data_IF_012680975287
#
_entry.id   IF_012680975287
#
_cell.length_a   1.000
_cell.length_b   1.000
_cell.length_c   1.000
_cell.angle_alpha   90.00
_cell.angle_beta   90.00
_cell.angle_gamma   90.00
#
_symmetry.space_group_name_H-M   'P 1'
#
loop_
_entity.id
_entity.type
_entity.pdbx_description
1 polymer ?
#
# COMPACT_ATOMS: atom_id res chain seq x y z
N UNK A 1 33.10 -6.41 5.83
CA UNK A 1 31.18 -6.33 5.16
C UNK A 1 31.21 -5.09 4.55
N UNK A 2 30.78 -5.56 3.46
CA UNK A 2 30.23 -3.77 2.57
C UNK A 2 29.37 -3.03 3.28
N UNK A 3 29.19 -2.12 2.99
CA UNK A 3 28.46 -0.54 3.63
C UNK A 3 27.94 -0.55 2.23
N UNK A 4 26.84 0.00 1.89
CA UNK A 4 26.11 0.95 0.93
C UNK A 4 25.63 1.75 1.93
N UNK A 5 25.22 3.12 1.96
CA UNK A 5 24.61 3.91 2.50
C UNK A 5 23.49 4.23 1.61
N UNK A 6 22.11 4.62 1.69
CA UNK A 6 21.12 5.57 0.94
C UNK A 6 20.60 6.36 1.97
N UNK A 7 20.90 7.84 1.17
CA UNK A 7 19.94 8.64 2.06
C UNK A 7 20.16 10.10 1.17
N UNK A 8 19.20 10.87 1.83
CA UNK A 8 18.95 12.31 1.16
C UNK A 8 20.39 13.74 1.34
N UNK A 9 20.92 13.12 2.20
CA UNK A 9 22.56 14.08 2.84
C UNK A 9 22.62 13.77 4.87
N UNK A 10 22.46 14.49 4.97
CA UNK A 10 23.09 14.99 6.36
C UNK A 10 24.67 14.52 6.93
N UNK A 11 24.26 14.25 8.68
CA UNK A 11 25.24 13.29 8.96
C UNK A 11 25.96 11.72 8.56
N UNK A 12 24.58 11.20 8.04
CA UNK A 12 24.84 9.63 7.28
C UNK A 12 25.70 10.18 5.49
N UNK A 13 25.32 11.06 4.79
CA UNK A 13 26.30 11.46 3.70
C UNK A 13 27.57 12.33 4.66
N UNK A 14 28.07 12.71 5.79
CA UNK A 14 29.40 13.27 6.30
C UNK A 14 30.44 11.93 6.74
N UNK A 15 29.81 11.05 6.97
CA UNK A 15 30.08 9.76 7.52
C UNK A 15 30.34 9.28 6.23
N UNK A 16 29.72 9.09 5.11
CA UNK A 16 30.14 8.13 4.04
C UNK A 16 31.44 8.47 3.46
N UNK A 17 31.51 10.13 3.40
CA UNK A 17 32.83 10.78 3.12
C UNK A 17 33.95 10.74 3.71
N UNK A 18 33.67 10.62 5.50
CA UNK A 18 34.87 10.06 6.19
C UNK A 18 35.54 8.38 6.64
N UNK A 19 34.49 7.91 6.40
CA UNK A 19 34.85 6.30 6.05
C UNK A 19 35.20 5.86 4.56
N UNK A 20 35.02 6.55 3.54
CA UNK A 20 35.19 6.54 2.34
C UNK A 20 34.06 5.15 1.81
N UNK A 21 32.96 5.43 2.51
CA UNK A 21 31.71 4.15 2.08
C UNK A 21 31.24 4.34 0.52
N UNK A 22 30.44 3.26 0.09
CA UNK A 22 29.33 3.94 -0.86
C UNK A 22 28.57 4.38 -0.75
N UNK A 23 27.83 5.41 -1.35
CA UNK A 23 26.36 6.32 -0.83
C UNK A 23 25.62 6.43 -2.06
N UNK A 24 24.56 5.81 -2.18
CA UNK A 24 23.86 6.10 -3.03
C UNK A 24 22.54 7.32 -2.68
N UNK A 25 23.27 8.72 -3.28
CA UNK A 25 21.97 9.87 -3.14
C UNK A 25 20.73 9.61 -3.36
N UNK A 26 19.52 9.98 -2.57
CA UNK A 26 18.32 9.95 -3.22
C UNK A 26 18.18 11.46 -3.23
N UNK A 27 16.98 11.99 -3.80
CA UNK A 27 16.67 13.40 -3.86
C UNK A 27 15.93 13.80 -2.48
N UNK A 28 16.32 14.59 -2.22
CA UNK A 28 15.58 15.20 -0.77
C UNK A 28 14.19 16.19 -1.16
N UNK A 29 13.90 16.60 -0.19
CA UNK A 29 12.26 17.13 -0.08
C UNK A 29 11.09 16.51 0.10
N UNK A 30 10.78 15.48 -0.21
CA UNK A 30 9.76 14.52 -0.17
C UNK A 30 9.39 13.69 1.55
N UNK A 31 8.47 13.67 2.03
CA UNK A 31 8.39 12.91 3.31
C UNK A 31 8.36 11.48 3.17
N UNK A 32 8.64 10.51 3.51
CA UNK A 32 9.07 8.86 3.53
C UNK A 32 7.79 8.28 2.90
N UNK A 33 6.44 8.56 3.00
CA UNK A 33 5.50 7.97 2.50
C UNK A 33 5.56 8.47 1.05
N UNK A 34 5.81 9.32 0.86
CA UNK A 34 6.14 9.82 -0.62
C UNK A 34 6.94 9.45 -1.56
N UNK A 35 8.13 9.11 -0.97
CA UNK A 35 9.51 8.82 -1.43
C UNK A 35 9.87 7.28 -1.52
N UNK A 36 8.62 6.19 -1.45
CA UNK A 36 8.31 4.85 -1.80
C UNK A 36 9.55 4.48 -2.63
N UNK A 37 9.23 5.06 -4.15
CA UNK A 37 9.78 4.55 -5.37
C UNK A 37 11.71 5.03 -5.25
N UNK A 38 12.14 5.94 -4.59
CA UNK A 38 13.47 6.90 -4.47
C UNK A 38 13.59 5.87 -3.74
N UNK A 39 13.20 5.39 -2.68
CA UNK A 39 13.93 4.41 -1.80
C UNK A 39 14.22 3.16 -1.73
N UNK A 40 12.71 1.98 -2.81
CA UNK A 40 12.52 0.99 -2.92
C UNK A 40 13.83 0.98 -4.45
N UNK A 41 13.52 1.47 -5.07
CA UNK A 41 14.10 0.87 -6.36
C UNK A 41 16.07 1.55 -6.29
N UNK A 42 16.26 2.03 -5.35
CA UNK A 42 17.62 2.68 -4.96
C UNK A 42 18.23 1.25 -3.90
N UNK A 43 17.40 0.98 -3.46
CA UNK A 43 18.12 -0.46 -2.58
C UNK A 43 17.40 -1.89 -3.55
N UNK A 44 16.77 -1.86 -4.57
CA UNK A 44 16.42 -2.64 -5.14
C UNK A 44 17.94 -2.96 -6.65
N UNK A 45 18.13 -1.67 -7.02
CA UNK A 45 19.35 -1.71 -7.52
C UNK A 45 20.67 -2.13 -6.89
N UNK A 46 20.83 -1.58 -5.28
CA UNK A 46 22.02 -2.11 -4.97
C UNK A 46 21.94 -3.52 -4.23
N UNK A 47 20.80 -4.19 -4.57
CA UNK A 47 21.17 -5.52 -4.49
C UNK A 47 21.29 -6.55 -5.82
N UNK A 48 20.64 -5.93 -6.73
CA UNK A 48 21.19 -6.90 -7.86
C UNK A 48 22.62 -6.23 -8.19
N UNK A 49 23.22 -5.08 -8.16
CA UNK A 49 24.86 -4.87 -7.73
C UNK A 49 25.39 -6.04 -7.08
N UNK A 50 25.18 -6.07 -6.12
CA UNK A 50 25.91 -7.33 -4.84
C UNK A 50 25.39 -8.59 -5.65
N UNK A 51 24.40 -9.19 -6.20
CA UNK A 51 23.89 -10.50 -6.69
C UNK A 51 23.07 -10.65 -6.00
N UNK A 52 22.28 -10.15 -5.16
CA UNK A 52 21.33 -10.53 -4.07
C UNK A 52 20.19 -11.32 -4.86
N UNK A 53 19.96 -10.28 -5.87
CA UNK A 53 18.63 -10.90 -6.64
C UNK A 53 19.03 -10.27 -8.08
N UNK A 54 18.31 -11.27 -8.90
CA UNK A 54 18.84 -11.15 -10.14
C UNK A 54 18.26 -10.16 -10.87
N UNK A 55 18.31 -9.82 -12.06
CA UNK A 55 18.20 -8.44 -12.65
C UNK A 55 16.64 -7.84 -12.83
N UNK A 56 16.34 -7.04 -12.58
CA UNK A 56 14.59 -6.81 -12.35
C UNK A 56 14.74 -4.87 -13.19
N UNK A 57 15.84 -4.66 -14.45
CA UNK A 57 16.13 -3.65 -14.80
C UNK A 57 14.77 -3.57 -15.77
N UNK A 58 14.11 -4.81 -16.22
CA UNK A 58 12.91 -4.50 -17.25
C UNK A 58 11.80 -4.11 -16.68
N UNK A 59 11.05 -4.91 -15.49
CA UNK A 59 10.03 -5.02 -14.48
C UNK A 59 10.10 -3.61 -13.89
N UNK A 60 11.32 -2.78 -13.66
CA UNK A 60 11.63 -1.66 -13.27
C UNK A 60 10.93 -0.35 -14.28
N UNK A 61 11.28 -0.79 -15.71
CA UNK A 61 10.88 0.14 -16.81
C UNK A 61 9.51 0.17 -16.81
N UNK A 62 9.30 -1.14 -16.79
CA UNK A 62 7.44 -1.53 -16.84
C UNK A 62 6.77 -0.87 -15.71
N UNK A 63 7.07 -1.20 -14.67
CA UNK A 63 6.16 -0.48 -13.48
C UNK A 63 6.73 1.50 -13.50
N UNK A 64 7.81 1.69 -13.99
CA UNK A 64 7.87 3.34 -13.82
C UNK A 64 7.22 3.84 -15.61
N UNK A 65 6.93 3.20 -16.27
CA UNK A 65 5.77 3.27 -17.53
C UNK A 65 4.52 3.29 -16.93
N UNK A 66 4.01 2.32 -16.21
CA UNK A 66 2.62 2.05 -15.83
C UNK A 66 2.20 2.99 -14.78
N UNK A 67 3.50 3.45 -13.71
CA UNK A 67 2.80 4.44 -12.80
C UNK A 67 2.64 5.78 -13.45
N UNK A 68 3.74 6.75 -14.98
CA UNK A 68 3.26 7.63 -15.61
C UNK A 68 2.12 7.52 -15.68
N UNK A 69 1.69 6.26 -16.22
CA UNK A 69 0.39 6.50 -17.42
C UNK A 69 -1.02 6.59 -16.35
N UNK A 70 -0.68 5.74 -15.18
CA UNK A 70 -1.55 6.15 -14.26
C UNK A 70 -1.55 7.20 -13.21
N UNK A 71 -0.85 8.29 -13.20
CA UNK A 71 -0.25 9.44 -12.81
C UNK A 71 -1.59 9.91 -13.24
N UNK A 72 -1.44 10.09 -15.27
CA UNK A 72 -1.79 11.19 -15.51
C UNK A 72 -3.46 10.52 -14.89
N UNK A 73 -4.37 9.36 -15.76
CA UNK A 73 -5.34 8.96 -15.31
C UNK A 73 -6.05 9.46 -14.08
N UNK A 74 -5.18 8.96 -12.97
CA UNK A 74 -5.73 9.09 -11.66
C UNK A 74 -5.45 10.93 -11.52
N UNK A 75 -5.45 11.78 -12.44
CA UNK A 75 -5.31 13.06 -11.57
C UNK A 75 -6.59 13.57 -12.70
N UNK A 76 -7.36 12.85 -13.23
CA UNK A 76 -8.25 13.31 -14.48
C UNK A 76 -9.96 13.26 -13.21
N UNK A 77 -11.13 13.80 -13.93
CA UNK A 77 -11.81 14.00 -13.23
C UNK A 77 -12.56 12.57 -13.25
N UNK A 78 -13.19 12.10 -12.12
CA UNK A 78 -14.03 11.15 -12.06
C UNK A 78 -13.12 9.92 -11.99
N UNK A 79 -11.69 9.89 -12.07
CA UNK A 79 -10.86 8.58 -11.89
C UNK A 79 -11.42 7.52 -10.93
N UNK A 80 -10.84 6.30 -11.41
CA UNK A 80 -11.53 5.41 -10.04
C UNK A 80 -10.51 5.03 -8.79
N UNK A 81 -9.81 5.90 -8.39
CA UNK A 81 -8.86 5.88 -7.20
C UNK A 81 -10.04 7.13 -6.65
N UNK A 82 -10.62 8.15 -7.12
CA UNK A 82 -11.44 9.05 -6.61
C UNK A 82 -12.50 8.77 -5.96
N UNK A 83 -13.34 7.92 -6.94
CA UNK A 83 -14.48 7.15 -6.92
C UNK A 83 -14.71 6.01 -5.80
N UNK A 84 -13.48 5.49 -5.95
CA UNK A 84 -13.13 4.56 -4.79
C UNK A 84 -12.94 5.36 -2.86
N UNK A 85 -12.16 6.39 -3.54
CA UNK A 85 -11.97 7.09 -2.69
C UNK A 85 -13.45 7.77 -1.55
N UNK A 86 -14.19 8.14 -2.83
CA UNK A 86 -15.86 8.48 -2.25
C UNK A 86 -16.24 7.53 -1.49
N UNK A 87 -16.43 6.07 -2.26
CA UNK A 87 -17.27 4.92 -1.70
C UNK A 87 -16.27 5.03 0.14
N UNK A 88 -15.26 5.13 0.17
CA UNK A 88 -15.02 5.05 1.67
C UNK A 88 -15.39 6.49 2.91
N UNK A 89 -15.75 7.19 2.57
CA UNK A 89 -16.07 8.46 3.15
C UNK A 89 -17.60 8.07 4.37
N UNK A 90 -17.20 8.11 5.60
CA UNK A 90 -18.19 7.35 6.45
C UNK A 90 -17.86 6.23 7.47
N UNK A 91 -16.90 5.37 6.26
CA UNK A 91 -16.48 4.47 7.09
C UNK A 91 -15.27 4.37 7.76
N UNK A 92 -14.94 3.40 8.62
CA UNK A 92 -13.47 2.68 8.88
C UNK A 92 -13.24 1.53 8.04
N UNK A 93 -12.35 1.78 7.57
CA UNK A 93 -11.67 0.54 6.47
C UNK A 93 -10.98 -0.60 7.42
N UNK A 94 -11.50 -1.23 6.66
CA UNK A 94 -10.99 -3.00 6.96
C UNK A 94 -10.84 -3.51 5.63
N UNK A 95 -8.98 -3.62 6.29
CA UNK A 95 -8.28 -4.17 4.67
C UNK A 95 -8.03 -5.91 5.13
N UNK A 96 -8.32 -6.46 3.93
CA UNK A 96 -7.44 -8.12 4.62
C UNK A 96 -7.12 -8.07 3.18
N UNK A 97 -5.55 -9.09 3.09
CA UNK A 97 -4.66 -9.87 2.18
C UNK A 97 -4.35 -10.73 2.83
N UNK A 98 -3.46 -11.15 1.96
CA UNK A 98 -2.27 -12.87 2.10
C UNK A 98 -1.12 -12.18 2.71
N UNK A 99 -0.83 -12.97 3.45
CA UNK A 99 0.74 -12.83 4.18
C UNK A 99 1.09 -13.56 2.90
N UNK A 100 2.84 -13.21 3.25
CA UNK A 100 3.37 -13.37 2.14
C UNK A 100 3.46 -12.90 0.37
N UNK A 101 2.37 -12.71 0.35
CA UNK A 101 1.85 -12.02 -1.02
C UNK A 101 1.45 -10.53 -1.30
N UNK A 102 0.07 -10.32 -1.11
CA UNK A 102 -0.19 -8.59 -0.58
C UNK A 102 -0.46 -7.86 0.31
N UNK A 103 0.00 -8.71 1.76
CA UNK A 103 0.57 -7.96 3.16
C UNK A 103 1.16 -6.50 2.89
N UNK A 104 2.30 -6.36 1.80
CA UNK A 104 2.74 -5.16 1.94
C UNK A 104 1.66 -4.44 1.72
N UNK A 105 1.16 -4.54 0.76
CA UNK A 105 -0.07 -3.41 0.15
C UNK A 105 -1.12 -3.21 0.92
N UNK A 106 -1.60 -4.17 1.86
CA UNK A 106 -2.82 -3.90 2.42
C UNK A 106 -1.99 -3.25 3.78
N UNK A 107 -0.77 -3.45 4.25
CA UNK A 107 -0.25 -3.02 5.77
C UNK A 107 -0.20 -1.36 4.99
N UNK A 108 0.59 -0.98 3.74
CA UNK A 108 0.66 0.32 3.45
C UNK A 108 -0.56 0.98 3.22
N UNK A 109 -1.69 0.37 2.91
CA UNK A 109 -3.08 1.21 2.62
C UNK A 109 -3.26 1.72 4.01
N UNK A 110 -3.41 0.53 4.79
CA UNK A 110 -3.72 1.50 5.98
C UNK A 110 -2.71 2.24 6.95
N UNK A 111 -1.42 2.55 6.64
CA UNK A 111 -0.79 3.74 7.20
C UNK A 111 -0.86 4.78 6.24
N UNK A 112 -1.18 4.61 4.76
CA UNK A 112 -1.32 5.88 4.37
C UNK A 112 -2.89 6.59 4.99
N UNK A 113 -3.70 5.55 4.86
CA UNK A 113 -4.99 6.27 5.02
C UNK A 113 -4.79 6.97 6.64
N UNK A 114 -4.13 6.01 7.58
CA UNK A 114 -4.11 6.80 8.95
C UNK A 114 -2.97 8.40 8.68
N UNK A 115 -2.28 7.96 7.58
CA UNK A 115 -1.10 9.73 7.43
C UNK A 115 -1.65 10.73 6.79
N UNK A 116 -2.06 10.28 5.07
CA UNK A 116 -2.75 11.37 4.37
C UNK A 116 -3.64 11.43 4.92
N UNK A 117 -5.19 10.63 5.11
CA UNK A 117 -6.45 11.02 5.37
C UNK A 117 -6.80 11.28 6.51
N UNK A 118 -6.04 11.07 8.10
CA UNK A 118 -6.08 10.85 9.13
C UNK A 118 -7.66 10.44 9.54
N UNK A 119 -7.73 8.85 8.94
CA UNK A 119 -8.58 7.74 9.04
C UNK A 119 -7.90 6.58 9.85
N UNK A 120 -8.60 6.39 10.56
CA UNK A 120 -8.44 5.07 11.06
C UNK A 120 -8.45 4.08 9.99
N UNK A 121 -8.00 3.22 10.08
CA UNK A 121 -7.76 1.59 9.16
C UNK A 121 -7.57 0.67 9.83
N UNK A 122 -7.78 -0.28 9.65
CA UNK A 122 -7.16 -1.88 10.19
C UNK A 122 -6.51 -2.90 8.95
N UNK A 123 -5.81 -3.47 9.33
CA UNK A 123 -5.28 -4.56 8.06
C UNK A 123 -4.82 -5.65 9.17
N UNK A 124 -5.52 -6.63 8.28
CA UNK A 124 -5.35 -7.96 8.76
C UNK A 124 -4.64 -9.04 7.41
N UNK A 125 -4.66 -10.40 8.12
CA UNK A 125 -3.86 -11.14 6.82
C UNK A 125 -4.73 -12.99 6.99
N UNK A 126 -5.08 -12.99 6.22
CA UNK A 126 -5.12 -13.91 5.66
C UNK A 126 -4.29 -15.72 4.99
N UNK A 127 -4.14 -16.33 6.28
CA UNK A 127 -5.27 -17.10 6.60
C UNK A 127 -5.49 -16.70 8.02
N UNK A 128 -5.33 -15.83 8.62
CA UNK A 128 -5.05 -16.00 10.31
C UNK A 128 -6.54 -15.03 10.96
N UNK A 129 -6.53 -13.87 9.94
CA UNK A 129 -8.27 -13.74 10.41
C UNK A 129 -9.09 -14.25 10.43
N UNK A 130 -9.06 -15.35 9.69
CA UNK A 130 -10.16 -16.63 9.47
C UNK A 130 -9.92 -17.37 10.85
N UNK A 131 -8.98 -17.38 11.91
CA UNK A 131 -9.67 -18.00 13.03
C UNK A 131 -10.16 -16.96 14.43
N UNK A 132 -9.23 -15.92 14.29
CA UNK A 132 -10.56 -15.11 15.47
C UNK A 132 -11.07 -13.87 14.83
N UNK A 133 -10.78 -12.82 13.87
CA UNK A 133 -11.57 -11.72 13.33
C UNK A 133 -12.99 -11.54 12.90
N UNK A 134 -13.08 -13.21 11.86
CA UNK A 134 -14.06 -13.55 11.06
C UNK A 134 -14.81 -13.71 12.19
N UNK A 135 -14.93 -13.93 13.50
CA UNK A 135 -15.95 -13.88 14.62
C UNK A 135 -16.20 -12.85 14.87
N UNK A 136 -15.66 -11.73 15.36
CA UNK A 136 -16.45 -10.33 15.30
C UNK A 136 -17.06 -9.45 14.60
N UNK A 137 -17.33 -10.43 13.20
CA UNK A 137 -18.36 -9.93 12.46
C UNK A 137 -19.91 -10.48 12.80
N UNK A 138 -19.99 -11.63 13.35
CA UNK A 138 -21.13 -11.45 13.83
C UNK A 138 -22.29 -10.46 14.38
N UNK A 139 -21.32 -9.66 15.43
CA UNK A 139 -22.04 -8.75 15.82
C UNK A 139 -21.87 -7.04 14.88
N UNK A 140 -21.82 -7.40 13.46
CA UNK A 140 -21.30 -5.95 13.30
C UNK A 140 -22.79 -5.46 13.18
N UNK A 141 -24.15 -6.05 13.29
CA UNK A 141 -25.62 -5.36 13.05
C UNK A 141 -25.96 -4.59 14.16
N UNK A 142 -25.59 -4.87 15.24
CA UNK A 142 -25.05 -3.98 16.58
C UNK A 142 -24.89 -2.76 16.64
N UNK A 143 -24.49 -2.42 15.28
CA UNK A 143 -24.06 -0.77 14.74
C UNK A 143 -23.09 -0.11 15.59
N UNK A 144 -21.79 -1.03 16.30
CA UNK A 144 -21.15 0.00 17.04
C UNK A 144 -20.25 0.76 16.34
N UNK A 145 -19.39 0.32 15.07
CA UNK A 145 -19.23 0.87 14.25
C UNK A 145 -19.40 1.03 12.94
N UNK A 146 -19.43 1.93 12.01
CA UNK A 146 -20.08 1.50 10.55
C UNK A 146 -18.10 1.13 9.96
N UNK A 147 -18.07 0.47 9.25
CA UNK A 147 -16.95 -0.56 8.86
C UNK A 147 -16.78 -0.79 6.88
N UNK A 148 -16.25 -0.89 6.20
CA UNK A 148 -16.44 -1.30 5.32
C UNK A 148 -15.05 -2.07 5.00
N UNK A 149 -15.31 -3.39 4.24
CA UNK A 149 -14.14 -4.11 4.37
C UNK A 149 -13.68 -4.07 2.41
N UNK A 150 -12.29 -4.26 2.64
CA UNK A 150 -11.62 -3.97 1.38
C UNK A 150 -11.08 -5.45 1.30
N UNK A 151 -10.89 -6.23 0.22
CA UNK A 151 -10.38 -7.42 0.22
C UNK A 151 -9.31 -7.32 -1.10
N UNK A 152 -7.90 -7.38 -0.90
CA UNK A 152 -6.92 -6.92 -2.19
C UNK A 152 -6.71 -8.55 -2.66
N UNK A 153 -7.11 -8.89 -3.70
CA UNK A 153 -7.45 -10.17 -4.41
C UNK A 153 -5.91 -10.28 -5.67
N UNK A 154 -5.40 -11.49 -5.44
CA UNK A 154 -4.46 -11.76 -6.53
C UNK A 154 -4.62 -13.12 -7.41
N UNK A 155 -4.30 -13.28 -8.64
CA UNK A 155 -4.45 -14.21 -9.04
C UNK A 155 -3.48 -15.61 -8.78
N UNK A 156 -2.70 -14.92 -8.49
CA UNK A 156 -1.30 -15.91 -7.75
C UNK A 156 -1.09 -16.78 -6.62
N UNK A 157 -2.75 -16.58 -6.37
CA UNK A 157 -3.22 -17.21 -4.88
C UNK A 157 -3.17 -18.92 -5.02
N UNK A 158 -2.84 -19.64 -3.89
CA UNK A 158 -3.54 -20.89 -4.17
C UNK A 158 -4.72 -20.99 -4.14
N UNK A 159 -5.47 -21.65 -4.83
CA UNK A 159 -7.21 -21.96 -4.87
C UNK A 159 -7.27 -22.36 -4.25
N UNK A 160 -7.15 -22.60 -2.59
CA UNK A 160 -7.71 -22.64 -1.14
C UNK A 160 -7.82 -21.64 -0.66
N UNK A 161 -6.97 -20.22 -1.11
CA UNK A 161 -6.95 -18.97 -0.48
C UNK A 161 -8.23 -17.82 -1.76
N UNK A 162 -8.30 -18.29 -2.75
CA UNK A 162 -9.00 -17.61 -3.63
C UNK A 162 -10.65 -18.37 -2.76
N UNK A 163 -10.37 -19.89 -3.03
CA UNK A 163 -12.02 -19.53 -1.89
C UNK A 163 -12.45 -19.47 -1.14
N UNK A 164 -11.05 -19.03 0.17
CA UNK A 164 -11.78 -18.29 1.30
C UNK A 164 -11.95 -16.98 1.14
N UNK A 165 -11.58 -15.92 0.17
CA UNK A 165 -12.39 -14.89 -0.10
C UNK A 165 -13.71 -15.19 -0.91
N UNK A 166 -14.02 -16.05 -1.65
CA UNK A 166 -15.70 -16.21 -1.95
C UNK A 166 -16.37 -16.15 -0.64
N UNK A 167 -15.63 -17.04 0.55
CA UNK A 167 -16.50 -18.22 1.41
C UNK A 167 -16.85 -16.36 2.25
N UNK A 168 -15.96 -15.85 2.68
CA UNK A 168 -15.86 -14.50 3.38
C UNK A 168 -16.68 -13.52 2.47
N UNK A 169 -16.57 -13.27 1.61
CA UNK A 169 -17.70 -12.39 1.06
C UNK A 169 -19.07 -12.16 1.13
N UNK A 170 -19.89 -13.99 1.19
CA UNK A 170 -20.67 -14.28 1.76
C UNK A 170 -20.98 -14.18 3.07
N UNK A 171 -20.24 -14.81 4.03
CA UNK A 171 -20.49 -14.38 5.83
C UNK A 171 -20.65 -12.66 5.61
N UNK A 172 -19.68 -11.80 5.32
CA UNK A 172 -19.64 -10.79 5.56
C UNK A 172 -20.86 -9.94 4.91
N UNK A 173 -21.46 -10.22 3.68
CA UNK A 173 -22.98 -9.68 3.08
C UNK A 173 -24.14 -10.60 4.37
N UNK A 174 -23.98 -11.50 4.71
CA UNK A 174 -24.83 -12.09 5.61
C UNK A 174 -24.84 -11.29 7.04
N UNK A 175 -23.71 -10.62 7.39
CA UNK A 175 -23.09 -9.97 8.41
C UNK A 175 -23.93 -8.68 8.35
N UNK A 176 -24.24 -8.43 6.88
CA UNK A 176 -24.44 -6.48 6.33
C UNK A 176 -23.39 -6.01 6.17
N UNK A 177 -22.23 -5.86 6.21
CA UNK A 177 -20.86 -5.60 5.96
C UNK A 177 -20.87 -4.86 4.59
N UNK A 178 -20.29 -3.83 4.33
CA UNK A 178 -20.36 -3.63 3.00
C UNK A 178 -18.73 -3.82 2.63
N UNK A 179 -18.75 -4.64 1.21
CA UNK A 179 -17.42 -5.23 0.79
C UNK A 179 -16.91 -4.71 -0.53
N UNK A 180 -15.63 -4.61 -0.57
CA UNK A 180 -15.26 -4.06 -2.04
C UNK A 180 -13.80 -5.24 -2.23
N UNK A 181 -13.61 -4.46 -3.52
CA UNK A 181 -12.40 -5.95 -3.85
C UNK A 181 -11.66 -4.72 -4.91
N UNK A 182 -10.17 -4.63 -4.28
CA UNK A 182 -9.05 -3.87 -4.91
C UNK A 182 -8.07 -5.36 -5.72
N UNK A 183 -7.83 -4.97 -7.20
CA UNK A 183 -6.81 -6.46 -7.70
C UNK A 183 -6.33 -5.01 -8.96
N UNK A 184 -4.88 -5.61 -9.73
CA UNK A 184 -4.44 -5.37 -10.39
C UNK A 184 -4.80 -6.16 -11.66
N UNK A 185 -4.52 -5.96 -12.83
CA UNK A 185 -4.39 -6.77 -14.07
C UNK A 185 -4.04 -6.81 -14.88
N UNK A 186 -2.42 -6.86 -14.25
CA UNK A 186 -0.98 -6.41 -14.87
C UNK A 186 -0.86 -7.84 -14.95
N UNK A 187 0.28 -8.49 -16.32
CA UNK A 187 0.75 -9.33 -16.29
C UNK A 187 1.36 -10.04 -15.31
N UNK A 188 2.12 -9.84 -14.93
CA UNK A 188 3.41 -10.11 -13.72
C UNK A 188 3.00 -9.68 -12.46
N UNK A 189 3.26 -10.81 -11.24
CA UNK A 189 2.84 -10.66 -10.13
C UNK A 189 3.64 -9.21 -9.84
N UNK A 190 5.42 -8.92 -9.87
CA UNK A 190 5.52 -8.23 -8.96
C UNK A 190 5.08 -6.84 -9.42
N UNK A 191 4.90 -6.41 -10.86
CA UNK A 191 4.39 -4.87 -11.37
C UNK A 191 2.71 -5.15 -10.84
N UNK A 192 2.26 -6.30 -11.07
CA UNK A 192 0.25 -6.25 -10.13
C UNK A 192 0.48 -5.23 -8.68
N UNK A 193 1.88 -5.84 -7.63
CA UNK A 193 1.97 -5.44 -6.43
C UNK A 193 2.09 -4.03 -6.52
N UNK A 194 3.32 -3.52 -7.35
CA UNK A 194 3.80 -2.37 -7.51
C UNK A 194 2.23 -1.23 -8.08
N UNK A 195 1.65 -1.74 -8.87
CA UNK A 195 0.39 -0.88 -9.42
C UNK A 195 -0.58 -0.67 -8.06
N UNK A 196 -0.72 -2.26 -7.28
CA UNK A 196 -1.66 -1.84 -6.27
C UNK A 196 -1.68 -0.51 -5.33
N UNK A 197 0.18 -0.93 -4.98
CA UNK A 197 0.54 0.21 -4.21
C UNK A 197 0.37 1.49 -4.63
N UNK A 198 0.56 2.12 -5.67
CA UNK A 198 1.02 3.32 -6.28
C UNK A 198 -0.83 3.41 -6.56
N UNK A 199 -1.95 2.46 -6.12
CA UNK A 199 -3.64 3.09 -6.67
C UNK A 199 -3.67 3.40 -4.81
N UNK A 200 -3.26 2.12 -4.21
CA UNK A 200 -3.95 2.35 -2.76
C UNK A 200 -2.72 4.52 -2.14
N UNK A 201 -1.97 4.24 -2.68
CA UNK A 201 -1.35 5.98 -2.34
C UNK A 201 -2.55 6.81 -3.27
N UNK A 202 -3.14 6.70 -3.88
CA UNK A 202 -3.74 7.67 -5.08
C UNK A 202 -5.43 7.69 -3.71
N UNK A 203 -6.01 6.59 -3.95
CA UNK A 203 -7.30 6.32 -2.92
C UNK A 203 -6.61 7.08 -1.54
N UNK A 204 -5.79 6.38 -0.78
CA UNK A 204 -5.21 7.62 0.55
C UNK A 204 -5.57 8.82 0.26
N UNK A 205 -4.96 9.41 -0.31
CA UNK A 205 -4.61 10.86 -1.26
C UNK A 205 -6.06 11.64 -1.48
N UNK A 206 -7.02 10.88 -1.74
CA UNK A 206 -8.32 11.48 -2.02
C UNK A 206 -9.78 11.10 -0.95
N UNK A 207 -9.08 10.40 -0.19
CA UNK A 207 -9.55 9.98 1.03
C UNK A 207 -9.27 11.61 1.70
N UNK A 208 -8.17 11.81 1.95
CA UNK A 208 -7.76 13.17 2.91
C UNK A 208 -8.58 14.63 2.69
N UNK A 209 -8.37 14.28 1.47
CA UNK A 209 -8.79 15.52 0.11
C UNK A 209 -10.22 15.75 0.31
N UNK A 210 -11.03 14.55 0.55
CA UNK A 210 -12.38 14.40 0.46
C UNK A 210 -13.20 14.89 2.09
N UNK A 211 -12.26 14.60 2.84
CA UNK A 211 -12.50 14.72 3.95
C UNK A 211 -12.06 16.40 4.57
N UNK A 212 -11.17 16.92 4.02
CA UNK A 212 -10.76 18.33 4.36
C UNK A 212 -9.40 18.66 4.76
N UNK A 213 -8.71 17.42 5.02
CA UNK A 213 -7.38 17.35 5.72
C UNK A 213 -6.15 17.68 4.04
N UNK A 214 -5.37 18.66 4.94
CA UNK A 214 -4.10 18.36 4.36
C UNK A 214 -3.54 16.76 4.13
N UNK A 215 -2.97 16.22 3.11
CA UNK A 215 -2.43 15.10 3.62
C UNK A 215 -0.68 15.41 3.76
N UNK A 216 -0.09 16.53 3.80
CA UNK A 216 0.87 16.37 4.13
C UNK A 216 1.75 16.82 5.28
N UNK A 217 -0.03 17.28 6.11
CA UNK A 217 0.08 17.50 7.32
C UNK A 217 0.45 16.33 8.31
N UNK A 218 1.29 16.58 9.27
CA UNK A 218 1.28 15.08 9.99
C UNK A 218 1.56 16.11 11.64
N UNK A 219 1.29 16.86 12.05
CA UNK A 219 1.62 17.55 13.45
C UNK A 219 1.69 16.70 14.51
N UNK A 220 0.99 15.73 14.71
CA UNK A 220 0.96 14.93 15.97
C UNK A 220 2.39 13.87 15.94
N UNK A 221 3.01 14.07 14.87
CA UNK A 221 4.42 13.42 14.44
C UNK A 221 5.92 14.40 15.27
N UNK A 222 5.48 15.83 15.40
CA UNK A 222 6.11 16.91 15.58
C UNK A 222 6.13 17.49 16.72
N UNK A 223 5.05 16.71 17.92
CA UNK A 223 4.96 17.31 19.12
C UNK A 223 5.47 16.05 20.12
#
# INVERSE_FOLDING_TARGET
>A
CKIVCITTGGEVEAITKTYNLNCVKVQPGFQPRYSLGLSFFSLLKVFQEFKLVSDQTKIVENVIGLWKQKGIDYSKEGNFAYTFAESLIGFIPVIYSVADSTSAVGYRFKCQLNENSKLHAFHNEIPEMNHNEIIGWESYQEKVFHSKIISIVDEIYHPQIQKRFEILKDIFSKSGVETVTLKSNEESFKVRLLDLIYLVDWISYYVGVLRGYDPSEIDNIYT
#
